data_IF_634388351233
#
_entry.id   IF_634388351233
#
_cell.length_a   1.000
_cell.length_b   1.000
_cell.length_c   1.000
_cell.angle_alpha   90.00
_cell.angle_beta   90.00
_cell.angle_gamma   90.00
#
_symmetry.space_group_name_H-M   'P 1'
#
loop_
_entity.id
_entity.type
_entity.pdbx_description
1 polymer ?
#
# COMPACT_ATOMS: atom_id res chain seq x y z
N UNK A 1 -3.65 4.99 34.07
CA UNK A 1 -4.62 6.14 34.38
C UNK A 1 -6.18 5.44 34.97
N UNK A 2 -7.02 4.71 34.45
CA UNK A 2 -8.19 4.01 35.28
C UNK A 2 -7.70 2.98 36.04
N UNK A 3 -6.83 2.51 36.31
CA UNK A 3 -6.20 1.88 37.54
C UNK A 3 -5.71 3.39 38.53
N UNK A 4 -5.70 4.11 38.70
CA UNK A 4 -4.97 5.10 39.06
C UNK A 4 -5.99 6.28 39.83
N UNK A 5 -7.27 5.93 39.48
CA UNK A 5 -8.17 6.91 39.91
C UNK A 5 -8.60 8.57 39.30
N UNK A 6 -7.54 8.33 38.17
CA UNK A 6 -7.17 9.93 37.35
C UNK A 6 -8.66 9.72 36.07
N UNK A 7 -9.34 10.91 36.60
CA UNK A 7 -10.61 11.24 35.84
C UNK A 7 -9.81 11.82 34.51
N UNK A 8 -9.70 10.85 33.37
CA UNK A 8 -9.33 10.91 31.96
C UNK A 8 -10.38 10.76 31.29
N UNK A 9 -10.71 11.57 30.24
CA UNK A 9 -11.68 11.76 29.41
C UNK A 9 -11.49 10.63 28.10
N UNK A 10 -11.93 9.73 28.24
CA UNK A 10 -11.37 8.73 26.91
C UNK A 10 -11.13 9.56 25.38
N UNK A 11 -10.47 10.13 24.92
CA UNK A 11 -9.75 10.79 23.67
C UNK A 11 -10.22 9.23 22.78
N UNK A 12 -11.03 9.61 21.92
CA UNK A 12 -11.25 8.63 20.69
C UNK A 12 -10.09 8.89 19.92
N UNK A 13 -9.71 8.00 19.94
CA UNK A 13 -8.53 8.70 18.48
C UNK A 13 -8.89 7.26 17.38
N UNK A 14 -8.63 7.75 16.08
CA UNK A 14 -9.52 6.90 15.10
C UNK A 14 -7.92 6.21 15.09
N UNK A 15 -8.48 4.63 14.70
CA UNK A 15 -6.82 3.75 14.77
C UNK A 15 -6.83 3.93 12.77
N UNK A 16 -5.24 3.98 12.78
CA UNK A 16 -5.02 3.61 11.15
C UNK A 16 -4.48 2.33 10.83
N UNK A 17 -4.46 1.73 12.03
CA UNK A 17 -4.34 0.07 11.80
C UNK A 17 -4.62 -0.95 10.54
N UNK A 18 -6.08 -0.58 10.12
CA UNK A 18 -6.39 -1.11 8.58
C UNK A 18 -5.28 -0.56 7.90
N UNK A 19 -4.86 0.91 7.94
CA UNK A 19 -4.07 1.42 6.34
C UNK A 19 -2.64 0.49 6.78
N UNK A 20 -2.31 0.41 7.91
CA UNK A 20 -0.94 0.09 7.78
C UNK A 20 -0.92 -1.71 7.81
N UNK A 21 -2.20 -2.29 8.03
CA UNK A 21 -2.30 -3.68 7.49
C UNK A 21 -2.00 -3.76 5.97
N UNK A 22 -3.08 -2.77 5.22
CA UNK A 22 -3.26 -3.04 4.21
C UNK A 22 -1.49 -2.96 3.53
N UNK A 23 -0.70 -1.79 3.74
CA UNK A 23 0.38 -1.22 3.82
C UNK A 23 1.22 -2.65 3.53
N UNK A 24 1.45 -3.35 4.71
CA UNK A 24 2.91 -4.22 5.54
C UNK A 24 2.11 -5.22 6.07
N UNK A 25 0.96 -5.87 5.74
CA UNK A 25 0.49 -7.18 6.13
C UNK A 25 0.72 -8.13 5.57
N UNK A 26 1.82 -9.56 6.21
CA UNK A 26 2.25 -10.53 4.96
C UNK A 26 0.69 -11.29 5.06
N UNK A 27 0.62 -12.23 3.57
CA UNK A 27 1.77 -12.24 2.53
C UNK A 27 0.62 -11.09 1.42
N UNK A 28 -0.23 -10.59 1.97
CA UNK A 28 -1.10 -9.86 0.78
C UNK A 28 -1.15 -8.14 0.64
N UNK A 29 -0.08 -8.04 1.80
CA UNK A 29 -0.04 -6.23 1.63
C UNK A 29 0.56 -5.37 0.55
N UNK A 30 0.49 -3.97 0.37
CA UNK A 30 1.01 -3.93 -0.48
C UNK A 30 2.50 -4.07 -1.19
N UNK A 31 3.07 -3.92 -0.14
CA UNK A 31 4.96 -3.68 -0.08
C UNK A 31 5.35 -5.63 -0.32
N UNK A 32 4.45 -6.04 0.18
CA UNK A 32 4.24 -8.03 -0.36
C UNK A 32 4.01 -7.89 -1.78
N UNK A 33 3.06 -7.27 -1.93
CA UNK A 33 2.87 -7.64 -3.39
C UNK A 33 3.96 -6.71 -4.56
N UNK A 34 4.29 -6.00 -3.90
CA UNK A 34 5.61 -5.22 -5.30
C UNK A 34 6.65 -5.52 -5.03
N UNK A 35 7.07 -6.38 -3.57
CA UNK A 35 8.17 -7.31 -3.77
C UNK A 35 7.95 -8.29 -4.58
N UNK A 36 6.86 -9.11 -4.82
CA UNK A 36 7.02 -10.14 -5.46
C UNK A 36 6.35 -9.87 -6.95
N UNK A 37 6.21 -8.49 -7.19
CA UNK A 37 6.07 -8.58 -8.66
C UNK A 37 7.53 -8.15 -9.03
N UNK A 38 8.25 -7.46 -8.26
CA UNK A 38 9.87 -7.41 -8.46
C UNK A 38 10.49 -8.20 -8.83
N UNK A 39 10.31 -9.96 -8.21
CA UNK A 39 10.77 -10.85 -8.38
C UNK A 39 10.70 -11.62 -10.02
N UNK A 40 9.29 -11.55 -10.39
CA UNK A 40 8.41 -12.06 -11.37
C UNK A 40 9.14 -12.34 -13.05
N UNK A 41 9.22 -13.35 -13.34
CA UNK A 41 9.79 -13.26 -14.98
C UNK A 41 8.69 -12.08 -15.68
N UNK A 42 9.32 -11.15 -16.54
CA UNK A 42 7.86 -10.33 -17.46
C UNK A 42 7.02 -9.57 -16.48
N UNK A 43 7.17 -9.35 -15.05
CA UNK A 43 6.36 -8.81 -14.76
C UNK A 43 6.45 -6.87 -15.17
N UNK A 44 5.31 -6.28 -15.29
CA UNK A 44 5.51 -4.92 -15.25
C UNK A 44 4.30 -4.00 -14.89
N UNK A 45 4.68 -2.69 -14.79
CA UNK A 45 3.91 -1.91 -14.15
C UNK A 45 2.26 -2.17 -14.04
N UNK A 46 1.85 -2.48 -15.44
CA UNK A 46 0.38 -3.29 -15.59
C UNK A 46 -0.19 -4.26 -14.57
N UNK A 47 0.74 -5.39 -14.57
CA UNK A 47 0.77 -6.30 -13.78
C UNK A 47 0.67 -6.26 -12.64
N UNK A 48 1.36 -5.37 -12.05
CA UNK A 48 1.16 -4.78 -10.24
C UNK A 48 0.26 -4.83 -10.06
N UNK A 49 0.04 -3.45 -10.82
CA UNK A 49 -1.38 -2.21 -10.28
C UNK A 49 -2.64 -3.65 -10.74
N UNK A 50 -3.09 -4.58 -11.66
CA UNK A 50 -4.07 -5.54 -11.55
C UNK A 50 -3.76 -6.06 -10.59
N UNK A 51 -2.80 -6.82 -9.72
CA UNK A 51 -2.70 -7.67 -8.95
C UNK A 51 -3.13 -6.81 -7.48
N UNK A 52 -2.94 -5.69 -7.27
CA UNK A 52 -3.16 -4.76 -6.12
C UNK A 52 -4.84 -4.61 -6.42
N UNK A 53 -5.50 -4.26 -7.57
CA UNK A 53 -7.07 -3.76 -7.60
C UNK A 53 -6.98 -5.42 -7.71
N UNK A 54 -7.12 -6.65 -7.85
CA UNK A 54 -7.71 -7.61 -7.66
C UNK A 54 -7.44 -8.43 -5.86
N UNK A 55 -6.12 -7.94 -5.48
CA UNK A 55 -5.99 -8.35 -3.96
C UNK A 55 -6.74 -7.60 -3.18
N UNK A 56 -7.36 -5.78 -3.60
CA UNK A 56 -7.68 -5.15 -2.48
C UNK A 56 -9.15 -4.77 -2.97
N UNK A 57 -9.89 -6.02 -4.23
CA UNK A 57 -10.72 -5.41 -4.57
C UNK A 57 -12.64 -5.34 -3.92
N UNK A 58 -12.01 -6.29 -2.47
CA UNK A 58 -13.44 -5.12 -1.64
C UNK A 58 -12.62 -4.44 -0.09
N UNK A 59 -11.63 -4.21 -0.45
CA UNK A 59 -10.84 -3.35 0.58
C UNK A 59 -11.45 -1.91 0.69
N UNK A 60 -11.68 -1.18 1.40
CA UNK A 60 -12.04 0.64 1.35
C UNK A 60 -10.54 0.95 1.41
N UNK A 61 -9.32 0.69 1.81
CA UNK A 61 -8.28 1.67 2.18
C UNK A 61 -7.21 1.66 1.17
N UNK A 62 -7.24 0.25 -0.09
CA UNK A 62 -6.36 1.12 -1.62
C UNK A 62 -8.20 0.13 -2.75
N UNK A 63 -7.82 1.40 -3.67
CA UNK A 63 -8.98 1.32 -4.32
C UNK A 63 -8.62 1.72 -6.05
N UNK A 64 -9.82 1.54 -6.66
CA UNK A 64 -9.33 1.74 -8.20
C UNK A 64 -9.94 3.10 -8.29
N UNK A 65 -8.65 4.36 -8.48
CA UNK A 65 -9.42 5.47 -9.06
C UNK A 65 -10.74 6.13 -10.12
N UNK A 66 -10.93 6.61 -10.32
CA UNK A 66 -12.19 7.06 -11.01
C UNK A 66 -11.56 6.55 -12.66
N UNK A 67 -12.62 7.14 -13.96
CA UNK A 67 -12.66 5.75 -14.68
C UNK A 67 -11.78 6.42 -15.84
N UNK A 68 -10.73 7.36 -15.82
CA UNK A 68 -9.23 7.89 -16.65
C UNK A 68 -8.05 7.24 -16.70
N UNK A 69 -8.11 6.76 -15.08
CA UNK A 69 -6.15 6.06 -14.74
C UNK A 69 -6.64 4.40 -15.02
N UNK A 70 -6.16 3.99 -16.17
CA UNK A 70 -5.41 2.58 -15.85
C UNK A 70 -4.92 1.95 -15.18
N UNK A 71 -3.98 3.01 -15.00
CA UNK A 71 -2.23 2.44 -14.84
C UNK A 71 -2.64 2.96 -12.99
N UNK A 72 -3.14 3.39 -12.50
CA UNK A 72 -3.21 4.31 -11.04
C UNK A 72 -4.01 3.14 -9.59
N UNK A 73 -3.45 3.82 -8.54
CA UNK A 73 -4.49 3.01 -7.04
C UNK A 73 -4.37 4.25 -6.28
N UNK A 74 -5.36 3.88 -5.67
CA UNK A 74 -5.37 5.05 -4.35
C UNK A 74 -5.54 4.42 -3.42
N UNK A 75 -5.20 4.82 -2.01
CA UNK A 75 -4.73 4.68 -0.83
C UNK A 75 -5.73 5.84 -0.13
N UNK A 76 -6.79 5.50 0.94
CA UNK A 76 -7.03 5.99 1.75
C UNK A 76 -6.57 6.26 3.31
N UNK A 77 -5.56 7.53 3.14
CA UNK A 77 -4.84 7.16 4.65
C UNK A 77 -5.64 8.24 5.37
N UNK A 78 -5.24 8.53 6.57
CA UNK A 78 -5.98 9.23 7.74
C UNK A 78 -5.95 10.56 7.53
N UNK A 79 -5.04 11.25 6.57
CA UNK A 79 -5.44 12.68 6.32
C UNK A 79 -6.43 12.91 4.75
N UNK A 80 -6.37 11.54 4.27
CA UNK A 80 -7.73 11.83 2.86
C UNK A 80 -6.57 10.96 1.98
N UNK A 81 -7.46 10.67 0.87
CA UNK A 81 -7.43 9.66 -0.17
C UNK A 81 -6.04 10.61 -1.19
N UNK A 82 -5.17 9.79 -1.20
CA UNK A 82 -4.04 9.91 -2.54
C UNK A 82 -3.80 8.83 -3.11
N UNK A 83 -3.83 9.64 -4.70
CA UNK A 83 -3.47 8.64 -5.67
C UNK A 83 -1.87 8.14 -6.21
N UNK A 84 -2.13 7.20 -6.44
CA UNK A 84 -0.21 6.44 -6.81
C UNK A 84 -0.68 6.57 -8.49
N UNK A 85 -0.04 6.72 -9.08
CA UNK A 85 0.97 6.32 -10.53
C UNK A 85 1.71 5.24 -10.27
N UNK A 86 1.60 4.07 -10.53
CA UNK A 86 2.63 2.83 -11.24
C UNK A 86 3.42 3.00 -12.31
N UNK A 87 3.54 3.89 -12.81
CA UNK A 87 4.06 4.06 -13.98
C UNK A 87 6.14 3.98 -13.22
N UNK A 88 6.61 3.49 -14.05
CA UNK A 88 8.23 3.44 -13.04
C UNK A 88 8.03 2.69 -11.98
N UNK A 89 6.95 2.36 -11.45
CA UNK A 89 7.50 1.39 -10.10
C UNK A 89 8.33 0.54 -9.94
N UNK A 90 8.35 -0.43 -10.74
CA UNK A 90 8.89 -1.27 -10.45
C UNK A 90 10.52 -1.76 -10.54
N UNK A 91 10.92 -0.55 -11.69
CA UNK A 91 12.15 -0.43 -12.43
C UNK A 91 12.75 0.54 -10.76
N UNK A 92 11.90 1.49 -9.73
CA UNK A 92 12.46 1.76 -8.67
C UNK A 92 12.67 1.50 -7.71
N UNK A 93 12.04 0.18 -7.42
CA UNK A 93 11.77 -1.37 -6.52
C UNK A 93 12.88 -2.15 -7.13
N UNK A 94 13.10 -2.58 -8.33
CA UNK A 94 14.64 -3.22 -8.81
C UNK A 94 15.81 -2.29 -8.64
N UNK A 95 15.48 -1.34 -8.99
CA UNK A 95 17.20 -0.60 -8.84
C UNK A 95 18.16 -0.42 -7.78
N UNK A 96 18.94 -1.70 -7.61
CA UNK A 96 19.64 -2.07 -6.74
C UNK A 96 21.35 -1.81 -7.28
N UNK A 97 22.02 -1.07 -6.68
CA UNK A 97 23.29 -0.65 -7.12
C UNK A 97 24.17 -2.03 -7.39
N UNK A 98 24.38 -2.39 -8.54
CA UNK A 98 24.99 -3.37 -8.77
C UNK A 98 26.39 -4.31 -8.19
N UNK A 99 26.32 -4.96 -7.31
CA UNK A 99 26.96 -5.36 -6.60
C UNK A 99 29.21 -5.27 -6.73
N UNK A 100 28.60 -4.88 -8.33
CA UNK A 100 30.18 -4.57 -8.73
C UNK A 100 30.43 -3.21 -8.81
N UNK A 101 29.99 -2.69 -8.33
CA UNK A 101 30.35 -1.45 -7.50
C UNK A 101 30.58 -0.52 -5.92
N UNK A 102 30.85 -1.70 -5.41
CA UNK A 102 31.01 -1.51 -3.99
C UNK A 102 32.48 -2.02 -3.62
#
# INVERSE_FOLDING_TARGET
YSSEGIAWSHITFQDNQHIIDALDKKPLGLFCLVDSECIMPNASDTTLVGKIHNTFKASKVITKPGRFTSNDFAVAHYAGEVVYSVETFLEKNTDKLHADVV
#
